data_IF_798087901082
#
_entry.id   IF_798087901082
#
_cell.length_a   1.000
_cell.length_b   1.000
_cell.length_c   1.000
_cell.angle_alpha   90.00
_cell.angle_beta   90.00
_cell.angle_gamma   90.00
#
_symmetry.space_group_name_H-M   'P 1'
#
loop_
_entity.id
_entity.type
_entity.pdbx_description
1 polymer ?
#
# COMPACT_ATOMS: atom_id res chain seq x y z
N UNK A 1 35.12 15.49 -11.62
CA UNK A 1 34.62 14.56 -12.39
C UNK A 1 35.56 14.45 -13.25
N UNK A 2 36.27 13.29 -13.04
CA UNK A 2 37.31 12.84 -13.96
C UNK A 2 37.01 12.75 -15.50
N UNK A 3 37.53 12.67 -16.22
CA UNK A 3 37.62 12.82 -18.07
C UNK A 3 37.20 11.31 -18.24
N UNK A 4 36.79 10.30 -17.86
CA UNK A 4 36.46 9.19 -17.53
C UNK A 4 34.93 8.93 -17.68
N UNK A 5 33.88 9.73 -16.80
CA UNK A 5 32.69 9.79 -16.58
C UNK A 5 32.39 9.06 -15.09
N UNK A 6 33.42 8.82 -14.53
CA UNK A 6 33.44 8.27 -12.93
C UNK A 6 33.66 9.01 -11.58
N UNK A 7 32.71 9.48 -10.93
CA UNK A 7 32.14 10.37 -9.90
C UNK A 7 33.37 10.08 -9.08
N UNK A 8 34.03 10.85 -8.58
CA UNK A 8 35.76 10.79 -7.79
C UNK A 8 35.20 10.19 -5.91
N UNK A 9 33.97 10.75 -5.81
CA UNK A 9 33.22 10.48 -4.37
C UNK A 9 32.60 9.00 -4.39
N UNK A 10 32.40 8.95 -4.72
CA UNK A 10 31.59 7.76 -4.85
C UNK A 10 31.81 6.45 -6.22
N UNK A 11 32.45 6.59 -6.84
CA UNK A 11 33.17 5.52 -8.01
C UNK A 11 32.10 5.11 -8.60
N UNK A 12 30.75 5.50 -9.17
CA UNK A 12 29.49 5.69 -10.18
C UNK A 12 30.24 6.12 -11.51
N UNK A 13 29.95 5.11 -12.43
CA UNK A 13 30.10 5.44 -13.45
C UNK A 13 28.92 6.09 -14.33
N UNK A 14 28.98 6.95 -15.06
CA UNK A 14 27.83 8.00 -15.60
C UNK A 14 27.73 7.69 -17.03
N UNK A 15 27.38 6.90 -17.70
CA UNK A 15 27.52 6.46 -19.44
C UNK A 15 26.91 8.10 -19.92
N UNK A 16 28.02 8.73 -20.66
CA UNK A 16 27.06 10.00 -21.17
C UNK A 16 26.30 9.50 -22.53
N UNK A 17 24.86 9.14 -21.86
CA UNK A 17 24.25 9.43 -23.29
C UNK A 17 24.45 10.76 -24.00
N UNK A 18 24.86 10.00 -25.11
CA UNK A 18 24.94 11.06 -26.43
C UNK A 18 23.35 11.50 -26.85
N UNK A 19 22.62 12.76 -26.04
CA UNK A 19 21.21 12.66 -26.65
C UNK A 19 21.29 13.29 -27.86
N UNK A 20 21.15 12.18 -29.00
CA UNK A 20 20.41 12.17 -30.73
C UNK A 20 19.27 13.05 -30.41
N UNK A 21 19.25 14.58 -30.61
CA UNK A 21 18.22 15.31 -30.96
C UNK A 21 17.36 14.66 -32.00
N UNK A 22 17.05 13.72 -32.01
CA UNK A 22 16.21 13.43 -32.94
C UNK A 22 14.67 13.21 -32.46
N UNK A 23 14.11 13.66 -31.47
CA UNK A 23 12.63 13.59 -31.10
C UNK A 23 12.54 15.35 -30.96
N UNK A 24 12.18 16.11 -31.93
CA UNK A 24 11.83 17.63 -31.90
C UNK A 24 10.23 17.27 -31.70
N UNK A 25 9.73 16.30 -31.97
CA UNK A 25 8.63 16.03 -32.83
C UNK A 25 7.41 15.69 -31.92
N UNK A 26 7.88 14.95 -30.59
CA UNK A 26 6.97 14.75 -29.32
C UNK A 26 6.93 15.86 -28.34
N UNK A 27 6.85 16.86 -28.03
CA UNK A 27 6.55 17.58 -27.62
C UNK A 27 5.16 17.41 -26.48
N UNK A 28 4.12 16.40 -26.57
CA UNK A 28 2.93 16.50 -25.87
C UNK A 28 3.09 15.57 -25.26
N UNK A 29 4.08 14.34 -25.56
CA UNK A 29 4.16 12.81 -24.71
C UNK A 29 4.85 13.20 -23.43
N UNK A 30 3.76 13.89 -22.15
CA UNK A 30 4.13 13.36 -21.19
C UNK A 30 4.63 12.07 -20.95
N UNK A 31 6.50 12.20 -20.41
CA UNK A 31 6.59 11.05 -20.31
C UNK A 31 5.76 9.85 -19.49
N UNK A 32 5.29 8.61 -19.57
CA UNK A 32 4.46 7.42 -18.80
C UNK A 32 5.58 7.43 -17.89
N UNK A 33 5.46 8.19 -16.73
CA UNK A 33 5.97 8.12 -14.92
C UNK A 33 6.23 6.60 -15.25
N UNK A 34 7.16 6.18 -15.21
CA UNK A 34 7.60 4.62 -14.73
C UNK A 34 6.95 4.17 -13.72
N UNK A 35 5.98 3.11 -12.91
CA UNK A 35 5.74 2.99 -12.15
C UNK A 35 7.05 2.81 -10.50
N UNK A 36 6.69 3.53 -10.20
CA UNK A 36 7.78 3.62 -8.75
C UNK A 36 7.25 3.30 -7.74
N UNK A 37 7.85 2.18 -6.75
CA UNK A 37 7.27 1.55 -5.75
C UNK A 37 7.20 1.94 -4.63
N UNK A 38 8.52 2.87 -4.52
CA UNK A 38 8.44 3.65 -3.89
C UNK A 38 7.58 5.25 -3.53
N UNK A 39 7.67 5.56 -4.64
CA UNK A 39 6.66 6.55 -4.96
C UNK A 39 5.43 5.98 -4.52
N UNK A 40 4.84 4.91 -4.80
CA UNK A 40 3.37 4.64 -4.55
C UNK A 40 3.32 4.02 -2.94
N UNK A 41 4.52 3.98 -2.32
CA UNK A 41 4.26 4.01 -0.85
C UNK A 41 4.50 5.15 -0.21
N UNK A 42 4.22 6.05 -0.55
CA UNK A 42 4.65 6.99 -0.13
C UNK A 42 3.18 7.95 -0.42
N UNK A 43 2.72 7.64 -1.49
CA UNK A 43 1.34 7.88 -1.52
C UNK A 43 0.45 6.87 -0.52
N UNK A 44 0.51 5.88 -0.18
CA UNK A 44 -0.05 4.94 0.69
C UNK A 44 0.37 5.51 1.79
N UNK A 45 1.49 6.05 2.46
CA UNK A 45 1.68 6.88 3.83
C UNK A 45 0.96 7.59 4.14
N UNK A 46 0.75 8.62 2.74
CA UNK A 46 -0.14 9.86 2.72
C UNK A 46 -1.62 9.75 2.64
N UNK A 47 -2.22 8.83 2.33
CA UNK A 47 -3.70 8.36 2.30
C UNK A 47 -3.92 7.69 3.67
N UNK A 48 -2.87 7.01 4.33
CA UNK A 48 -3.59 6.68 5.98
C UNK A 48 -3.04 7.58 6.27
N UNK A 49 -2.72 8.61 6.33
CA UNK A 49 -2.53 9.55 7.12
C UNK A 49 -3.73 10.80 7.02
N UNK A 50 -4.50 10.38 5.83
CA UNK A 50 -5.42 11.38 5.30
C UNK A 50 -4.88 12.69 4.28
N UNK A 51 -3.57 12.77 4.34
CA UNK A 51 -2.63 14.20 3.65
C UNK A 51 -3.22 13.70 2.60
N UNK A 52 -4.15 13.87 1.64
CA UNK A 52 -4.25 13.77 0.38
C UNK A 52 -4.90 15.03 -0.31
N UNK A 53 -3.97 15.85 -1.39
CA UNK A 53 -4.35 16.53 -2.39
C UNK A 53 -5.23 17.32 -2.89
N UNK A 54 -5.99 15.70 -3.40
CA UNK A 54 -7.38 15.60 -4.25
C UNK A 54 -9.13 16.30 -3.60
N UNK A 55 -9.02 17.43 -3.75
CA UNK A 55 -10.64 17.99 -3.52
C UNK A 55 -11.80 16.82 -3.94
N UNK A 56 -12.33 16.44 -2.91
CA UNK A 56 -13.79 15.43 -3.11
C UNK A 56 -15.07 16.56 -3.16
N UNK A 57 -15.60 16.29 -4.23
CA UNK A 57 -16.91 17.09 -4.62
C UNK A 57 -17.90 17.02 -3.10
N UNK A 58 -18.24 18.20 -2.34
CA UNK A 58 -19.22 18.07 -1.59
C UNK A 58 -20.61 16.74 -1.96
N UNK A 59 -20.94 16.97 -3.25
CA UNK A 59 -21.91 15.80 -4.01
C UNK A 59 -21.76 14.46 -3.98
N UNK A 60 -20.27 14.47 -3.86
CA UNK A 60 -19.82 12.88 -3.92
C UNK A 60 -19.82 11.92 -2.39
N UNK A 61 -19.25 13.03 -1.39
CA UNK A 61 -19.34 12.78 -0.27
C UNK A 61 -20.73 12.53 0.50
N UNK A 62 -21.71 13.30 0.18
CA UNK A 62 -23.15 13.16 0.51
C UNK A 62 -23.82 12.16 -0.12
N UNK A 63 -23.49 11.53 -1.30
CA UNK A 63 -23.79 10.02 -2.26
C UNK A 63 -23.06 8.89 -0.77
N UNK A 64 -21.70 9.08 -0.75
CA UNK A 64 -21.08 8.37 0.09
C UNK A 64 -21.96 8.24 1.77
N UNK A 65 -22.10 9.46 2.18
CA UNK A 65 -23.22 9.76 3.23
C UNK A 65 -24.19 9.21 3.69
N UNK A 66 -24.78 8.72 2.49
CA UNK A 66 -26.66 8.46 2.07
C UNK A 66 -26.04 7.10 2.11
N UNK A 67 -25.23 6.53 1.37
CA UNK A 67 -25.00 4.72 1.98
C UNK A 67 -24.56 4.46 3.07
N UNK A 68 -24.51 5.05 4.00
CA UNK A 68 -23.76 4.86 5.11
C UNK A 68 -24.98 4.88 6.25
N UNK A 69 -25.58 3.76 6.63
CA UNK A 69 -26.36 3.78 8.07
C UNK A 69 -26.20 4.58 9.03
N UNK A 70 -24.95 4.48 9.83
CA UNK A 70 -24.60 5.76 10.57
C UNK A 70 -23.40 6.42 10.45
N UNK A 71 -23.22 7.52 9.95
CA UNK A 71 -21.62 8.24 8.88
C UNK A 71 -20.50 7.95 10.68
N UNK A 72 -21.69 8.69 11.22
CA UNK A 72 -20.65 9.09 12.96
C UNK A 72 -19.90 7.77 13.08
N UNK A 73 -20.44 6.44 13.00
CA UNK A 73 -19.74 5.47 13.31
C UNK A 73 -18.86 4.30 12.31
N UNK A 74 -19.00 5.04 11.21
CA UNK A 74 -18.23 4.65 10.32
C UNK A 74 -17.31 4.05 10.47
N UNK A 75 -16.56 2.59 9.75
CA UNK A 75 -15.67 2.01 9.53
C UNK A 75 -14.69 2.58 8.27
N UNK A 76 -13.24 2.29 8.50
CA UNK A 76 -12.53 2.48 6.53
C UNK A 76 -13.26 1.53 5.87
N UNK A 77 -13.98 0.35 6.20
CA UNK A 77 -14.13 -1.09 5.68
C UNK A 77 -15.37 -0.33 5.05
N UNK A 78 -16.52 0.45 6.04
CA UNK A 78 -17.84 0.12 5.25
C UNK A 78 -18.07 1.68 4.28
N UNK A 79 -17.03 2.69 4.36
CA UNK A 79 -16.44 3.56 3.82
C UNK A 79 -16.25 2.81 2.06
N UNK A 80 -15.21 2.23 2.55
CA UNK A 80 -14.66 0.97 1.05
C UNK A 80 -15.84 0.64 0.16
N UNK A 81 -16.62 0.01 0.99
CA UNK A 81 -17.96 -1.10 0.37
C UNK A 81 -18.87 0.31 0.11
N UNK A 82 -19.36 1.20 0.38
CA UNK A 82 -20.06 2.26 -0.27
C UNK A 82 -19.45 3.31 -1.47
N UNK A 83 -18.11 3.05 -1.17
CA UNK A 83 -17.31 3.68 -2.93
C UNK A 83 -17.77 2.56 -3.95
N UNK A 84 -17.66 0.79 -3.51
CA UNK A 84 -17.59 0.40 -4.42
C UNK A 84 -19.28 0.12 -4.71
N UNK A 85 -19.82 -0.21 -3.88
CA UNK A 85 -21.69 0.00 -4.06
C UNK A 85 -22.39 1.35 -5.72
N UNK A 86 -22.07 2.42 -5.30
CA UNK A 86 -21.77 3.76 -5.83
C UNK A 86 -21.07 3.33 -7.33
N UNK A 87 -20.05 2.57 -7.33
CA UNK A 87 -18.85 2.81 -8.65
C UNK A 87 -18.22 3.55 -8.95
N UNK A 88 -17.54 4.52 -7.55
CA UNK A 88 -16.99 5.38 -7.58
C UNK A 88 -15.47 4.76 -7.18
N UNK A 89 -15.07 4.21 -7.87
CA UNK A 89 -13.49 3.81 -8.18
C UNK A 89 -12.63 4.31 -7.59
N UNK A 90 -12.45 5.56 -8.44
CA UNK A 90 -11.51 6.51 -8.42
C UNK A 90 -10.96 6.76 -7.52
N UNK A 91 -12.13 6.87 -6.50
CA UNK A 91 -12.13 7.36 -4.91
C UNK A 91 -11.08 6.47 -3.81
N UNK A 92 -11.30 5.08 -4.45
CA UNK A 92 -11.01 4.09 -3.46
C UNK A 92 -10.29 4.27 -2.63
N UNK A 93 -9.10 4.46 -3.16
CA UNK A 93 -7.78 4.87 -2.30
C UNK A 93 -7.72 6.35 -1.58
N UNK A 94 -8.93 7.22 -1.59
CA UNK A 94 -9.44 7.96 -0.65
C UNK A 94 -9.85 7.78 0.20
N UNK A 95 -9.97 6.53 0.96
CA UNK A 95 -11.32 5.77 2.06
C UNK A 95 -10.82 6.48 3.20
N UNK A 96 -9.91 6.79 3.46
CA UNK A 96 -9.36 7.80 4.79
C UNK A 96 -9.64 9.05 5.04
N UNK A 97 -9.56 9.81 3.95
CA UNK A 97 -9.74 11.29 3.83
C UNK A 97 -11.19 11.61 3.53
N UNK A 98 -12.08 10.66 3.47
CA UNK A 98 -13.39 10.54 2.99
C UNK A 98 -14.02 10.51 4.37
N UNK A 99 -13.13 9.21 5.32
CA UNK A 99 -13.76 8.72 6.35
C UNK A 99 -13.55 10.02 7.36
N UNK A 100 -12.67 10.27 7.46
CA UNK A 100 -12.36 11.69 8.37
C UNK A 100 -12.51 12.91 8.37
N UNK A 101 -13.52 12.88 6.73
CA UNK A 101 -13.81 14.13 6.39
C UNK A 101 -15.19 14.13 6.76
N UNK A 102 -16.12 12.90 7.31
CA UNK A 102 -17.38 12.95 7.19
C UNK A 102 -17.68 12.05 8.63
N UNK A 103 -16.90 11.90 9.66
CA UNK A 103 -16.67 11.67 11.07
C UNK A 103 -16.25 12.62 11.82
N UNK A 104 -15.48 13.51 11.26
CA UNK A 104 -14.70 14.54 11.61
C UNK A 104 -13.35 14.03 12.79
N UNK A 105 -13.47 12.57 12.66
CA UNK A 105 -12.37 12.02 13.24
C UNK A 105 -10.84 12.32 12.61
N UNK A 106 -9.93 12.40 13.71
CA UNK A 106 -8.62 12.54 14.02
C UNK A 106 -8.20 11.56 13.10
N UNK A 107 -7.21 11.82 11.85
CA UNK A 107 -6.21 10.80 10.95
C UNK A 107 -5.48 9.96 11.81
N UNK A 108 -4.60 8.87 11.17
CA UNK A 108 -3.73 8.70 12.01
C UNK A 108 -2.18 9.22 11.82
N UNK A 109 -1.86 10.06 12.78
CA UNK A 109 -0.38 10.57 12.50
C UNK A 109 0.79 9.89 13.11
N UNK A 110 1.80 10.02 12.08
CA UNK A 110 3.32 9.66 12.07
C UNK A 110 4.00 10.37 12.32
N UNK A 111 4.78 10.42 12.85
CA UNK A 111 5.66 12.02 13.53
C UNK A 111 6.79 11.34 12.35
N UNK A 112 6.81 13.03 11.88
CA UNK A 112 8.22 12.81 10.83
C UNK A 112 9.42 11.75 10.90
N UNK A 113 10.13 11.83 11.72
CA UNK A 113 11.22 11.00 11.79
C UNK A 113 11.03 9.76 11.73
N UNK A 114 10.16 9.40 12.23
CA UNK A 114 9.35 8.07 12.13
C UNK A 114 9.28 7.95 10.55
N UNK A 115 8.25 8.60 10.10
CA UNK A 115 7.79 8.50 8.80
C UNK A 115 9.55 8.09 8.04
N UNK A 116 9.80 9.20 7.62
CA UNK A 116 11.23 9.21 7.32
C UNK A 116 12.05 7.97 7.31
N UNK A 117 12.24 7.33 8.39
CA UNK A 117 12.93 6.10 8.98
C UNK A 117 11.98 4.77 8.17
N UNK A 118 10.73 4.59 7.69
CA UNK A 118 9.69 4.21 7.26
C UNK A 118 9.95 3.77 5.90
N UNK A 119 10.47 5.14 5.64
CA UNK A 119 10.74 5.09 4.13
C UNK A 119 11.85 4.52 3.71
N UNK A 120 12.91 5.09 4.56
CA UNK A 120 14.31 4.37 4.65
C UNK A 120 14.15 2.95 4.72
N UNK A 121 13.67 2.61 5.27
CA UNK A 121 13.67 1.11 5.31
C UNK A 121 12.75 -0.07 3.97
N UNK A 122 11.28 0.84 3.92
CA UNK A 122 11.28 0.50 2.66
C UNK A 122 12.04 0.35 1.87
N UNK A 123 13.02 1.71 1.16
CA UNK A 123 14.04 1.23 0.56
C UNK A 123 14.60 0.05 0.48
N UNK A 124 15.27 0.19 1.51
CA UNK A 124 16.19 -2.13 2.10
C UNK A 124 15.37 -2.89 1.74
N UNK A 125 13.82 -3.07 1.94
CA UNK A 125 12.63 -3.69 1.16
C UNK A 125 12.82 -3.99 -0.36
N UNK A 126 12.56 -2.82 -1.26
CA UNK A 126 12.72 -3.15 -2.30
C UNK A 126 13.74 -3.37 -2.87
N UNK A 127 15.05 -3.11 -2.39
CA UNK A 127 16.11 -3.60 -3.05
C UNK A 127 16.84 -4.88 -2.74
N UNK A 128 15.89 -5.81 -1.68
CA UNK A 128 16.56 -7.15 -0.72
C UNK A 128 14.99 -7.79 -2.23
N UNK A 129 14.19 -7.57 -2.58
CA UNK A 129 12.81 -7.74 -2.80
C UNK A 129 13.27 -8.61 -4.35
N UNK A 130 13.76 -8.14 -4.79
CA UNK A 130 14.93 -8.94 -6.65
C UNK A 130 15.48 -10.38 -5.68
N UNK A 131 16.35 -10.45 -4.92
CA UNK A 131 16.43 -11.99 -4.11
C UNK A 131 15.30 -12.44 -3.84
N UNK A 132 14.42 -12.13 -3.06
CA UNK A 132 13.30 -13.09 -2.32
C UNK A 132 12.41 -13.51 -3.19
N UNK A 133 12.43 -12.76 -4.33
CA UNK A 133 10.95 -13.38 -4.77
C UNK A 133 11.71 -14.45 -6.11
N UNK A 134 13.37 -14.81 -6.33
CA UNK A 134 13.45 -15.34 -7.66
C UNK A 134 12.49 -16.77 -8.11
N UNK A 135 11.51 -16.83 -7.71
CA UNK A 135 10.71 -18.52 -8.06
C UNK A 135 8.88 -18.22 -8.27
N UNK A 136 8.32 -17.68 -8.16
CA UNK A 136 7.18 -17.80 -8.54
C UNK A 136 6.09 -16.61 -8.36
N UNK A 137 6.50 -15.48 -7.74
CA UNK A 137 5.99 -14.50 -7.80
C UNK A 137 5.84 -13.21 -8.71
N UNK A 138 4.86 -12.82 -9.63
CA UNK A 138 4.78 -11.07 -10.40
C UNK A 138 4.60 -10.10 -9.54
N UNK A 139 4.01 -10.14 -8.48
CA UNK A 139 3.20 -8.82 -7.54
C UNK A 139 4.14 -8.67 -6.58
N UNK A 140 4.26 -7.27 -6.36
CA UNK A 140 5.15 -7.36 -4.88
C UNK A 140 4.10 -7.19 -3.83
N UNK A 141 4.42 -7.18 -2.44
CA UNK A 141 3.85 -7.41 -1.38
C UNK A 141 2.53 -6.41 -1.21
N UNK A 142 1.96 -6.51 -0.19
CA UNK A 142 0.84 -4.89 -0.28
C UNK A 142 1.14 -4.50 0.37
N UNK A 143 0.99 -3.52 0.22
CA UNK A 143 2.09 -2.03 1.11
C UNK A 143 1.35 -1.64 1.99
N UNK A 144 0.39 -1.88 2.19
CA UNK A 144 -0.53 -1.83 3.63
C UNK A 144 -0.32 -2.77 4.79
N UNK A 145 0.21 -3.77 4.32
CA UNK A 145 0.87 -5.20 5.26
C UNK A 145 2.16 -4.45 5.60
N UNK A 146 3.01 -3.78 4.53
CA UNK A 146 4.14 -3.57 4.89
C UNK A 146 4.68 -2.32 5.33
N UNK A 147 3.39 -1.11 5.76
CA UNK A 147 3.59 -0.30 6.56
C UNK A 147 3.00 -1.36 7.88
N UNK A 148 1.74 -1.94 8.00
CA UNK A 148 1.54 -2.69 9.07
C UNK A 148 2.85 -3.36 10.14
N UNK A 149 3.93 -3.59 9.10
CA UNK A 149 4.87 -4.38 9.79
C UNK A 149 6.20 -3.63 9.86
N UNK A 150 6.80 -2.59 9.58
CA UNK A 150 7.32 -1.67 9.44
C UNK A 150 6.86 -0.37 10.66
N UNK A 151 5.66 0.03 11.22
CA UNK A 151 5.09 -0.13 12.29
C UNK A 151 4.90 -0.74 13.30
N UNK A 152 5.16 -1.85 13.55
CA UNK A 152 5.26 -2.47 14.32
C UNK A 152 6.71 -3.11 14.82
N UNK A 153 8.05 -3.32 13.83
CA UNK A 153 8.93 -3.50 14.26
C UNK A 153 9.67 -1.39 15.18
N UNK A 154 8.69 -0.47 14.47
CA UNK A 154 9.14 0.88 15.26
C UNK A 154 8.58 0.90 16.67
N UNK A 155 7.88 -0.17 16.80
CA UNK A 155 7.20 0.26 18.45
C UNK A 155 5.48 0.92 18.36
N UNK A 156 5.52 1.00 17.16
CA UNK A 156 3.84 2.02 17.00
C UNK A 156 2.67 1.22 17.21
N UNK A 157 2.56 0.67 18.45
CA UNK A 157 1.54 -0.32 18.41
C UNK A 157 0.16 0.32 18.00
N UNK A 158 0.18 1.42 18.78
CA UNK A 158 -1.15 2.40 18.89
C UNK A 158 -1.58 2.13 17.41
N UNK A 159 -0.64 2.43 16.18
CA UNK A 159 -0.97 2.67 15.25
C UNK A 159 -1.86 1.69 14.31
N UNK A 160 -1.23 0.06 14.99
CA UNK A 160 -1.20 -0.99 14.33
C UNK A 160 -3.16 -1.47 14.12
N UNK A 161 -4.29 -1.47 14.83
CA UNK A 161 -5.23 -1.30 14.45
C UNK A 161 -6.18 -0.81 13.55
N UNK A 162 -5.13 0.33 13.23
CA UNK A 162 -5.77 1.56 11.99
C UNK A 162 -5.48 0.80 10.64
N UNK A 163 -4.52 0.25 10.53
CA UNK A 163 -3.77 -0.28 9.37
C UNK A 163 -4.70 -1.10 8.92
N UNK A 164 -5.64 -0.87 7.57
CA UNK A 164 -6.48 -1.73 6.97
C UNK A 164 -5.13 -3.29 6.23
N UNK A 165 -5.73 -4.25 7.03
CA UNK A 165 -5.25 -5.51 6.55
C UNK A 165 -5.51 -6.24 5.65
N UNK A 166 -5.66 -7.53 5.29
CA UNK A 166 -5.48 -8.17 4.27
C UNK A 166 -6.65 -9.29 4.82
N UNK A 167 -7.91 -9.27 4.25
CA UNK A 167 -9.27 -9.90 4.77
C UNK A 167 -8.97 -11.28 4.92
N UNK A 168 -7.76 -12.11 4.48
CA UNK A 168 -8.49 -13.68 4.50
C UNK A 168 -6.67 -14.10 4.74
N UNK A 169 -7.06 -15.27 6.13
CA UNK A 169 -5.77 -15.71 6.45
C UNK A 169 -4.69 -16.23 5.94
N UNK A 170 -5.48 -16.71 4.93
CA UNK A 170 -4.32 -17.08 3.73
C UNK A 170 -3.20 -16.32 3.42
N UNK A 171 -4.08 -15.26 2.97
CA UNK A 171 -3.15 -14.16 1.99
C UNK A 171 -2.42 -13.89 3.28
N UNK A 172 -2.65 -13.36 4.17
CA UNK A 172 -2.14 -12.83 5.40
C UNK A 172 -0.56 -13.73 5.78
N UNK A 173 -0.98 -15.03 5.78
CA UNK A 173 0.12 -16.23 6.11
C UNK A 173 1.21 -16.09 4.86
N UNK A 174 0.63 -15.75 3.67
CA UNK A 174 1.46 -15.69 2.48
C UNK A 174 2.41 -14.82 2.85
N UNK A 175 1.95 -13.41 3.15
CA UNK A 175 2.50 -12.07 3.28
C UNK A 175 3.42 -12.72 4.29
N UNK A 176 3.33 -13.31 5.25
CA UNK A 176 4.17 -13.28 6.46
C UNK A 176 5.29 -14.41 5.86
N UNK A 177 5.31 -15.08 5.05
CA UNK A 177 5.82 -16.01 4.76
C UNK A 177 6.99 -14.84 3.88
N UNK A 178 6.83 -14.11 3.20
CA UNK A 178 7.60 -13.68 2.01
C UNK A 178 8.32 -12.05 3.16
N UNK A 179 7.50 -11.59 4.09
CA UNK A 179 8.24 -10.98 5.13
C UNK A 179 8.96 -11.77 5.93
N UNK A 180 8.93 -13.12 6.27
CA UNK A 180 10.20 -13.60 7.00
C UNK A 180 11.25 -13.91 6.14
N UNK A 181 11.18 -13.66 4.77
CA UNK A 181 12.77 -14.00 3.67
C UNK A 181 12.92 -12.32 3.74
N UNK A 182 12.12 -11.55 3.89
CA UNK A 182 12.97 -10.06 3.69
C UNK A 182 13.63 -9.35 4.99
N UNK A 183 13.21 -10.25 6.19
CA UNK A 183 13.61 -9.94 7.30
C UNK A 183 14.89 -11.08 7.23
N UNK A 184 14.89 -11.92 7.16
CA UNK A 184 15.91 -13.05 6.85
C UNK A 184 17.09 -12.71 6.51
N UNK A 185 16.85 -11.82 5.23
CA UNK A 185 17.90 -10.78 4.26
C UNK A 185 18.43 -9.66 4.78
N UNK A 186 17.41 -8.63 5.46
CA UNK A 186 17.95 -7.71 6.17
C UNK A 186 18.45 -7.82 8.15
N UNK A 187 18.34 -8.97 8.14
CA UNK A 187 19.23 -8.96 9.71
C UNK A 187 17.93 -8.64 10.34
N UNK A 188 16.42 -8.62 10.13
CA UNK A 188 15.57 -8.10 11.37
C UNK A 188 15.10 -8.85 11.78
N UNK A 189 14.24 -8.62 13.16
CA UNK A 189 13.43 -9.50 13.90
C UNK A 189 11.96 -9.46 13.37
N UNK A 190 11.62 -10.99 12.84
CA UNK A 190 10.79 -11.27 12.76
C UNK A 190 9.57 -11.53 13.49
N UNK A 191 8.34 -11.23 13.43
CA UNK A 191 7.13 -11.58 14.26
C UNK A 191 6.48 -11.84 13.08
N UNK A 192 5.42 -12.79 13.83
CA UNK A 192 4.25 -13.15 13.05
C UNK A 192 3.15 -12.30 13.38
N UNK A 193 2.50 -11.89 12.18
CA UNK A 193 1.12 -10.93 12.11
C UNK A 193 -0.27 -11.74 13.09
N UNK A 194 -0.40 -11.26 14.25
CA UNK A 194 -1.38 -11.36 14.81
C UNK A 194 -2.58 -11.51 14.35
N UNK A 195 -3.54 -12.73 14.30
CA UNK A 195 -5.17 -12.56 14.01
C UNK A 195 -6.08 -11.64 14.31
N UNK A 196 -5.63 -11.03 15.65
CA UNK A 196 -6.66 -10.37 16.28
C UNK A 196 -7.07 -8.84 14.93
N UNK A 197 -5.99 -8.44 14.82
CA UNK A 197 -5.84 -7.49 14.05
C UNK A 197 -6.38 -7.42 12.10
N UNK A 198 -6.91 -8.61 12.01
CA UNK A 198 -7.83 -8.86 11.40
C UNK A 198 -8.91 -9.21 11.49
N UNK A 199 -9.39 -8.97 12.22
CA UNK A 199 -11.14 -9.19 13.06
C UNK A 199 -12.17 -7.92 13.13
N UNK A 200 -11.27 -6.40 13.01
CA UNK A 200 -12.20 -5.47 13.17
C UNK A 200 -13.19 -5.05 11.68
N UNK A 201 -14.43 -5.98 11.73
CA UNK A 201 -15.63 -6.24 11.62
C UNK A 201 -15.52 -7.09 10.02
N UNK A 202 -15.34 -8.28 10.27
CA UNK A 202 -15.69 -9.48 9.07
C UNK A 202 -16.77 -9.99 9.78
N UNK A 203 -18.35 -9.36 9.53
CA UNK A 203 -19.49 -10.52 9.42
C UNK A 203 -19.27 -11.51 8.51
N UNK A 204 -19.20 -13.14 8.60
CA UNK A 204 -19.52 -13.61 7.65
C UNK A 204 -19.83 -13.42 6.62
N UNK A 205 -19.14 -13.73 5.13
CA UNK A 205 -20.25 -14.24 4.26
C UNK A 205 -21.50 -14.86 4.55
N UNK A 206 -22.23 -15.10 4.90
CA UNK A 206 -23.87 -15.95 4.80
C UNK A 206 -24.01 -15.60 3.30
N UNK A 207 -23.02 -17.14 2.60
CA UNK A 207 -22.97 -17.09 0.94
C UNK A 207 -22.42 -18.75 0.97
N UNK A 208 -23.09 -19.64 0.43
CA UNK A 208 -22.51 -20.74 0.07
C UNK A 208 -21.67 -20.82 -0.92
N UNK A 209 -21.00 -21.17 -0.79
CA UNK A 209 -19.85 -21.65 -2.43
C UNK A 209 -20.87 -22.88 -3.19
N UNK A 210 -21.91 -22.47 -3.70
CA UNK A 210 -22.32 -23.30 -4.57
C UNK A 210 -21.06 -23.84 -5.29
N UNK A 211 -20.79 -25.24 -4.93
CA UNK A 211 -19.65 -26.21 -6.02
C UNK A 211 -20.29 -26.04 -7.30
N UNK A 212 -19.51 -25.95 -8.15
CA UNK A 212 -19.88 -26.02 -9.53
C UNK A 212 -19.83 -27.49 -9.77
N UNK A 213 -20.46 -28.43 -10.72
CA UNK A 213 -20.97 -29.67 -11.01
C UNK A 213 -19.72 -30.14 -11.65
N UNK A 214 -18.95 -29.55 -12.15
CA UNK A 214 -17.34 -29.96 -12.50
C UNK A 214 -16.43 -30.13 -12.48
N UNK A 215 -15.92 -29.98 -10.62
CA UNK A 215 -14.76 -30.16 -10.09
C UNK A 215 -14.47 -31.66 -9.56
N UNK A 216 -13.23 -32.01 -10.36
CA UNK A 216 -12.79 -33.82 -10.08
C UNK A 216 -12.76 -34.09 -8.62
N UNK A 217 -12.78 -35.87 -8.79
CA UNK A 217 -12.55 -35.79 -6.92
C UNK A 217 -11.19 -36.16 -6.87
N UNK A 218 -11.30 -36.02 -5.93
CA UNK A 218 -9.93 -36.31 -5.32
C UNK A 218 -9.78 -38.09 -4.97
N UNK A 219 -9.47 -38.76 -5.61
CA UNK A 219 -8.95 -40.35 -5.09
C UNK A 219 -7.65 -40.32 -4.29
#
# INVERSE_FOLDING_TARGET
MSENGICEDCGCFFEKQEFIVTDFYNYNARPKRSYNRLDHFKEVLGQFQGREGKTISPEILDQIRGELPDFTKATAIDVKNAIRKLRLTKYIENFYFILFTMTGGEPPYIKREIEDKIVRMFKMIDRVWCTVERDSRRSFMNYYYILFKLLELMGQTELLPRVPLLRTRLRLRQHDFLWKKVCDELGWTWKQTEIAYTNQSVKPRQGAYKKKPNDPQEI
#
